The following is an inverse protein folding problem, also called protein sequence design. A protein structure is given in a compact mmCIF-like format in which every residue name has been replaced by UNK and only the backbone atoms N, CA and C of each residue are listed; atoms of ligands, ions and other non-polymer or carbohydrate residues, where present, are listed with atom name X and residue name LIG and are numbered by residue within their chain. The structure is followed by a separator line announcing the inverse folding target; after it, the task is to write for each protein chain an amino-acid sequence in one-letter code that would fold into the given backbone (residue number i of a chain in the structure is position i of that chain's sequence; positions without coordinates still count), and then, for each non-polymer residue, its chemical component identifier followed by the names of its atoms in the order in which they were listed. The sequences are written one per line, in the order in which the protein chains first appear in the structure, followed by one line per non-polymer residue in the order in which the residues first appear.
data_IF_918854617832
#
_entry.id   IF_918854617832
#
_cell.length_a   1.000
_cell.length_b   1.000
_cell.length_c   1.000
_cell.angle_alpha   90.00
_cell.angle_beta   90.00
_cell.angle_gamma   90.00
#
_symmetry.space_group_name_H-M   'P 1'
#
loop_
_entity.id
_entity.type
_entity.pdbx_description
1 polymer ?
#
# COMPACT_ATOMS: atom_id res chain seq x y z
N UNK A 1 -23.98 -5.90 8.77
CA UNK A 1 -23.97 -4.14 8.93
C UNK A 1 -22.08 -4.40 8.88
N UNK A 2 -21.79 -3.93 8.11
CA UNK A 2 -19.90 -3.73 7.87
C UNK A 2 -19.43 -2.41 8.68
N UNK A 3 -18.61 -2.64 8.88
CA UNK A 3 -17.32 -1.40 9.98
C UNK A 3 -16.72 -1.00 8.92
N UNK A 4 -15.91 0.37 8.97
CA UNK A 4 -15.10 1.18 8.20
C UNK A 4 -13.91 1.32 8.97
N UNK A 5 -13.06 0.73 8.57
CA UNK A 5 -11.67 1.07 8.74
C UNK A 5 -11.66 1.98 9.46
N UNK A 6 -10.51 2.57 10.43
CA UNK A 6 -9.82 3.63 10.98
C UNK A 6 -10.84 4.79 11.20
N UNK A 7 -12.20 4.62 11.42
CA UNK A 7 -13.63 5.37 11.31
C UNK A 7 -14.29 5.29 13.13
N UNK A 8 -14.26 6.20 13.38
CA UNK A 8 -15.13 6.39 15.03
C UNK A 8 -16.71 6.55 14.08
N UNK A 9 -17.42 5.39 14.59
CA UNK A 9 -18.43 5.41 13.66
C UNK A 9 -19.58 6.18 14.37
N UNK A 10 -19.05 6.53 15.68
CA UNK A 10 -20.52 7.13 16.45
C UNK A 10 -20.12 8.44 16.33
N UNK A 11 -19.10 9.38 15.49
CA UNK A 11 -18.94 10.69 14.61
C UNK A 11 -19.21 10.45 13.51
N UNK A 12 -19.80 9.92 13.00
CA UNK A 12 -20.00 9.98 11.20
C UNK A 12 -21.85 10.18 11.30
N UNK A 13 -22.04 11.36 11.24
CA UNK A 13 -23.66 11.65 10.93
C UNK A 13 -23.79 10.84 9.66
N UNK A 14 -25.60 10.20 10.14
CA UNK A 14 -25.68 9.79 8.71
C UNK A 14 -25.70 10.03 7.89
N UNK A 15 -26.15 11.55 7.33
CA UNK A 15 -26.13 12.71 5.93
C UNK A 15 -24.62 12.87 5.60
N UNK A 16 -23.05 12.53 6.28
CA UNK A 16 -21.95 12.48 5.81
C UNK A 16 -21.76 11.41 4.99
N UNK A 17 -22.74 9.93 5.47
CA UNK A 17 -22.46 8.92 4.36
C UNK A 17 -22.72 8.88 3.04
N UNK A 18 -21.66 8.80 2.01
CA UNK A 18 -22.01 8.33 0.76
C UNK A 18 -22.59 7.31 0.34
N UNK A 19 -23.19 7.22 -0.28
CA UNK A 19 -24.21 5.91 -0.77
C UNK A 19 -23.89 6.45 -2.40
N UNK A 20 -22.59 5.16 -2.41
CA UNK A 20 -22.15 5.08 -4.24
C UNK A 20 -23.06 4.04 -4.47
N UNK A 21 -24.14 4.55 -6.05
CA UNK A 21 -24.79 3.78 -6.75
C UNK A 21 -23.67 2.81 -7.96
N UNK A 22 -23.05 3.64 -8.69
CA UNK A 22 -21.91 3.43 -10.00
C UNK A 22 -21.01 4.37 -9.79
N UNK A 23 -20.31 3.72 -10.98
CA UNK A 23 -18.89 4.35 -11.30
C UNK A 23 -19.07 4.32 -12.71
N UNK A 24 -18.12 5.51 -13.12
CA UNK A 24 -17.81 5.67 -14.72
C UNK A 24 -16.62 6.51 -15.04
N UNK A 25 -15.62 6.08 -15.44
CA UNK A 25 -13.99 6.75 -15.33
C UNK A 25 -13.42 6.70 -14.01
N UNK A 26 -13.40 7.91 -13.81
CA UNK A 26 -13.16 8.68 -12.57
C UNK A 26 -14.29 9.25 -11.52
N UNK A 27 -15.45 9.53 -12.19
CA UNK A 27 -16.59 9.87 -11.26
C UNK A 27 -17.38 8.81 -10.86
N UNK A 28 -17.83 8.85 -9.40
CA UNK A 28 -18.84 8.28 -8.71
C UNK A 28 -20.34 8.90 -8.89
N UNK A 29 -20.98 7.72 -8.93
CA UNK A 29 -22.79 8.15 -8.98
C UNK A 29 -22.49 8.09 -7.33
N UNK A 30 -22.89 9.55 -7.00
CA UNK A 30 -23.88 9.56 -5.30
C UNK A 30 -24.79 9.47 -5.89
N UNK A 31 -25.85 8.44 -4.53
CA UNK A 31 -26.73 8.80 -4.42
C UNK A 31 -27.49 9.54 -3.56
N UNK A 32 -28.16 11.07 -4.27
CA UNK A 32 -28.73 11.62 -3.43
C UNK A 32 -30.40 11.65 -2.73
N UNK A 33 -30.66 11.96 -1.37
CA UNK A 33 -32.00 11.46 -0.61
C UNK A 33 -32.91 12.79 -1.59
N UNK A 34 -33.98 12.89 -2.01
CA UNK A 34 -34.76 14.04 -1.94
C UNK A 34 -34.65 14.89 -0.50
N UNK A 35 -34.57 16.58 -0.73
CA UNK A 35 -34.36 17.35 0.80
C UNK A 35 -35.95 16.87 1.40
N UNK A 36 -36.81 16.37 0.64
CA UNK A 36 -38.28 16.67 0.82
C UNK A 36 -38.95 15.37 1.29
N UNK A 37 -38.03 14.69 1.21
CA UNK A 37 -38.14 13.16 1.58
C UNK A 37 -39.38 12.74 0.30
N UNK A 38 -40.04 13.50 -0.61
CA UNK A 38 -41.33 13.19 -0.79
C UNK A 38 -41.67 12.65 -2.62
N UNK A 39 -40.03 12.10 -3.09
CA UNK A 39 -39.76 11.99 -4.24
C UNK A 39 -38.69 10.77 -4.37
N UNK A 40 -38.32 10.14 -5.14
CA UNK A 40 -37.07 9.48 -6.00
C UNK A 40 -35.97 10.45 -5.51
N UNK A 41 -34.60 9.93 -5.07
CA UNK A 41 -33.50 10.31 -4.85
C UNK A 41 -33.07 10.79 -6.17
N UNK A 42 -31.94 11.28 -6.31
CA UNK A 42 -31.39 11.58 -7.97
C UNK A 42 -29.71 11.40 -7.58
N UNK A 43 -29.27 10.25 -8.38
CA UNK A 43 -27.81 10.13 -8.68
C UNK A 43 -27.16 11.80 -9.30
N UNK A 44 -26.25 11.82 -8.66
CA UNK A 44 -24.97 12.97 -8.96
C UNK A 44 -24.04 12.28 -8.97
N UNK A 45 -22.99 13.12 -10.24
CA UNK A 45 -21.77 12.39 -10.37
C UNK A 45 -20.87 13.10 -9.55
N UNK A 46 -19.79 13.22 -9.18
CA UNK A 46 -19.20 13.35 -8.07
C UNK A 46 -17.14 12.79 -9.30
N UNK A 47 -16.71 13.47 -9.15
CA UNK A 47 -15.26 13.52 -9.41
C UNK A 47 -14.20 12.31 -8.23
N UNK A 48 -13.53 11.94 -8.24
CA UNK A 48 -12.92 11.02 -7.23
C UNK A 48 -11.83 11.62 -7.14
N UNK A 49 -11.73 12.60 -6.46
CA UNK A 49 -9.90 13.28 -6.13
C UNK A 49 -9.30 12.55 -5.41
N UNK A 50 -9.85 11.43 -4.23
CA UNK A 50 -8.87 10.20 -3.35
C UNK A 50 -8.52 9.74 -4.08
N UNK A 51 -7.28 9.10 -3.76
CA UNK A 51 -6.52 7.55 -4.29
C UNK A 51 -7.27 6.75 -3.03
N UNK A 52 -8.02 5.81 -4.21
CA UNK A 52 -8.22 4.53 -3.91
C UNK A 52 -7.74 3.50 -3.41
N UNK A 53 -7.89 2.62 -2.74
CA UNK A 53 -7.37 1.40 -2.18
C UNK A 53 -7.40 0.40 -3.31
N UNK A 54 -8.34 0.70 -4.45
CA UNK A 54 -8.14 -0.41 -5.65
C UNK A 54 -7.82 1.21 -6.71
N UNK A 55 -6.50 0.86 -7.40
CA UNK A 55 -6.77 2.05 -8.19
C UNK A 55 -7.69 2.00 -9.60
N UNK A 56 -8.60 2.94 -9.61
CA UNK A 56 -9.64 2.95 -10.88
C UNK A 56 -9.61 4.11 -11.26
N UNK A 57 -8.40 4.57 -11.49
CA UNK A 57 -8.01 5.67 -12.76
C UNK A 57 -8.02 5.25 -14.09
N UNK A 58 -9.23 5.08 -14.13
CA UNK A 58 -9.29 4.53 -16.30
C UNK A 58 -9.96 5.70 -16.61
N UNK A 59 -9.68 6.05 -17.85
CA UNK A 59 -10.63 6.48 -18.85
C UNK A 59 -11.67 5.66 -19.00
N UNK A 60 -12.74 6.77 -19.38
CA UNK A 60 -14.28 6.17 -19.47
C UNK A 60 -13.97 5.36 -20.79
N UNK A 61 -13.29 5.73 -21.52
CA UNK A 61 -13.23 4.78 -23.24
C UNK A 61 -12.31 3.25 -22.68
N UNK A 62 -11.46 3.37 -21.54
CA UNK A 62 -11.32 1.92 -21.07
C UNK A 62 -11.66 0.79 -20.50
N UNK A 63 -12.84 1.68 -19.88
CA UNK A 63 -13.78 0.79 -18.53
C UNK A 63 -14.44 -0.19 -19.14
N UNK A 64 -15.32 0.02 -20.18
CA UNK A 64 -15.32 -1.54 -20.75
C UNK A 64 -14.69 -2.40 -21.37
N UNK A 65 -13.43 -2.14 -21.90
CA UNK A 65 -12.35 -3.03 -22.03
C UNK A 65 -11.68 -4.02 -20.88
N UNK A 66 -11.82 -2.97 -19.60
CA UNK A 66 -11.15 -3.59 -18.65
C UNK A 66 -12.38 -4.95 -18.03
N UNK A 67 -13.69 -3.77 -17.84
CA UNK A 67 -15.14 -5.19 -17.52
C UNK A 67 -14.77 -6.79 -18.48
N UNK A 68 -15.02 -6.19 -19.46
CA UNK A 68 -14.68 -7.22 -20.65
C UNK A 68 -13.20 -8.61 -20.08
N UNK A 69 -12.38 -7.89 -19.69
CA UNK A 69 -10.73 -8.56 -19.69
C UNK A 69 -11.03 -9.23 -18.54
N UNK A 70 -11.66 -8.73 -17.20
CA UNK A 70 -11.84 -8.87 -15.75
C UNK A 70 -13.24 -10.41 -15.67
N UNK A 71 -14.11 -10.02 -16.84
CA UNK A 71 -14.68 -11.38 -16.84
C UNK A 71 -14.44 -12.10 -17.50
N UNK A 72 -13.77 -11.80 -18.84
CA UNK A 72 -13.10 -13.01 -19.67
C UNK A 72 -12.09 -13.71 -18.89
N UNK A 73 -11.23 -13.36 -18.25
CA UNK A 73 -10.44 -13.63 -17.37
C UNK A 73 -11.22 -14.31 -15.89
N UNK A 74 -11.87 -13.98 -15.43
CA UNK A 74 -12.42 -14.94 -14.10
C UNK A 74 -13.61 -15.98 -14.27
N UNK A 75 -14.03 -16.05 -15.78
CA UNK A 75 -14.16 -17.20 -16.19
C UNK A 75 -13.91 -18.21 -16.72
N UNK A 76 -12.56 -17.83 -17.49
CA UNK A 76 -11.46 -18.91 -17.91
C UNK A 76 -10.70 -19.64 -16.84
N UNK A 77 -9.70 -18.25 -16.15
CA UNK A 77 -8.58 -19.01 -15.74
C UNK A 77 -9.11 -19.57 -13.52
N UNK A 78 -10.64 -18.82 -13.58
CA UNK A 78 -10.12 -18.27 -11.87
C UNK A 78 -9.13 -17.75 -11.10
N UNK A 79 -8.69 -18.93 -10.37
CA UNK A 79 -7.34 -18.33 -9.28
C UNK A 79 -7.03 -19.64 -9.74
N UNK A 80 -5.57 -19.50 -10.39
CA UNK A 80 -4.88 -20.27 -10.41
C UNK A 80 -3.09 -20.36 -10.28
N UNK A 81 -2.74 -19.43 -9.33
CA UNK A 81 -1.53 -18.57 -8.90
C UNK A 81 -1.18 -19.91 -8.17
N UNK A 82 -1.19 -20.95 -8.14
CA UNK A 82 0.00 -22.15 -7.91
C UNK A 82 1.57 -22.29 -8.37
N UNK A 83 2.47 -22.88 -7.76
CA UNK A 83 3.87 -23.11 -8.23
C UNK A 83 3.57 -23.89 -9.24
N UNK A 84 4.42 -23.39 -10.09
CA UNK A 84 4.54 -24.30 -11.56
C UNK A 84 2.98 -24.28 -12.73
N UNK A 85 2.17 -23.18 -11.93
CA UNK A 85 1.56 -22.76 -12.96
C UNK A 85 1.60 -21.70 -13.83
N UNK A 86 0.98 -21.74 -14.94
CA UNK A 86 1.10 -20.70 -15.56
C UNK A 86 -0.10 -20.33 -16.29
N UNK A 87 -0.17 -19.09 -17.05
CA UNK A 87 -1.23 -18.62 -17.90
C UNK A 87 -1.06 -17.51 -18.66
N UNK A 88 -1.34 -16.99 -19.67
CA UNK A 88 -1.09 -15.79 -20.79
C UNK A 88 -1.44 -15.17 -20.03
N UNK A 89 -2.34 -14.29 -19.45
CA UNK A 89 -3.02 -13.30 -18.66
C UNK A 89 -1.80 -12.58 -17.60
N UNK A 90 -1.08 -13.58 -16.82
CA UNK A 90 -0.47 -13.60 -16.24
C UNK A 90 0.87 -13.38 -16.97
N UNK A 91 1.63 -13.86 -17.56
CA UNK A 91 2.84 -14.30 -18.72
C UNK A 91 2.37 -12.58 -19.34
N UNK A 92 1.36 -12.29 -19.70
CA UNK A 92 1.50 -10.90 -20.37
C UNK A 92 2.06 -9.63 -19.65
N UNK A 93 1.24 -9.39 -18.30
CA UNK A 93 1.10 -8.97 -17.45
C UNK A 93 2.74 -8.72 -16.82
N UNK A 94 3.23 -10.10 -16.45
CA UNK A 94 4.93 -9.66 -15.94
C UNK A 94 5.86 -9.74 -17.53
N UNK A 95 5.81 -9.77 -18.71
CA UNK A 95 5.87 -8.87 -19.65
C UNK A 95 6.00 -7.12 -19.64
N UNK A 96 4.77 -6.98 -19.48
CA UNK A 96 4.59 -5.56 -19.56
C UNK A 96 5.31 -4.59 -18.30
N UNK A 97 5.29 -5.24 -17.46
CA UNK A 97 5.84 -4.85 -16.13
C UNK A 97 7.16 -5.01 -16.21
N UNK A 98 8.16 -5.68 -17.07
CA UNK A 98 9.50 -5.48 -16.98
C UNK A 98 9.98 -5.03 -18.33
N UNK A 99 8.85 -5.07 -19.37
CA UNK A 99 9.31 -4.14 -20.14
C UNK A 99 8.78 -2.58 -20.22
N UNK A 100 8.18 -1.91 -18.95
CA UNK A 100 7.64 -0.81 -19.13
C UNK A 100 8.64 -0.43 -17.76
N UNK A 101 8.12 -0.35 -16.20
CA UNK A 101 7.97 -0.09 -15.05
C UNK A 101 9.90 -0.74 -14.48
N UNK A 102 9.96 -2.11 -14.78
CA UNK A 102 10.97 -2.77 -14.59
C UNK A 102 12.03 -2.67 -15.51
N UNK A 103 12.27 -1.85 -16.72
CA UNK A 103 12.96 -2.12 -17.37
C UNK A 103 14.20 -2.10 -17.24
N UNK A 104 15.39 -2.18 -17.54
CA UNK A 104 16.97 -2.24 -17.29
C UNK A 104 17.06 -2.58 -15.48
N UNK A 105 16.41 -3.19 -14.84
CA UNK A 105 16.68 -3.32 -13.25
C UNK A 105 15.83 -4.91 -13.02
N UNK A 106 14.82 -4.62 -13.21
CA UNK A 106 13.76 -6.37 -12.92
C UNK A 106 14.66 -7.74 -13.61
N UNK A 107 14.28 -8.32 -13.16
CA UNK A 107 14.06 -9.61 -14.48
C UNK A 107 13.15 -10.98 -14.01
N UNK A 108 12.40 -10.57 -12.89
CA UNK A 108 11.19 -11.55 -12.22
C UNK A 108 9.92 -10.46 -11.40
N UNK A 109 9.25 -11.08 -11.84
CA UNK A 109 7.67 -10.43 -11.27
C UNK A 109 6.89 -11.80 -9.87
N UNK A 110 6.84 -11.20 -8.88
CA UNK A 110 6.16 -11.56 -8.02
C UNK A 110 4.58 -10.99 -7.91
N UNK A 111 3.81 -12.27 -7.80
CA UNK A 111 2.05 -11.72 -7.34
C UNK A 111 2.29 -12.45 -6.19
N UNK A 112 1.05 -11.30 -5.86
CA UNK A 112 0.54 -11.27 -4.41
C UNK A 112 -0.94 -10.70 -4.40
N UNK A 113 -1.61 -10.76 -3.20
CA UNK A 113 -3.37 -10.73 -3.64
C UNK A 113 -3.58 -9.19 -3.00
N UNK A 114 -2.66 -8.53 -2.51
CA UNK A 114 -3.16 -6.96 -2.31
C UNK A 114 -1.12 -6.15 -1.87
N UNK A 115 -1.54 -5.25 -1.94
CA UNK A 115 -0.43 -4.08 -1.48
C UNK A 115 0.76 -4.10 -0.63
N UNK A 116 -0.16 -5.01 0.74
CA UNK A 116 0.48 -4.88 1.82
C UNK A 116 1.22 -6.10 1.60
N UNK A 117 0.63 -7.39 1.33
CA UNK A 117 1.42 -8.48 1.20
C UNK A 117 2.71 -8.43 0.34
N UNK A 118 2.65 -7.98 -0.89
CA UNK A 118 3.33 -6.98 -1.83
C UNK A 118 4.80 -6.71 -0.88
N UNK A 119 4.86 -5.80 -0.04
CA UNK A 119 5.72 -4.96 0.03
C UNK A 119 5.81 -5.98 1.86
N UNK A 120 5.54 -6.32 2.29
CA UNK A 120 6.36 -7.35 3.10
C UNK A 120 7.02 -8.51 2.90
N UNK A 121 6.85 -9.03 1.02
CA UNK A 121 7.13 -10.09 0.69
C UNK A 121 8.76 -9.22 0.72
N UNK A 122 8.36 -8.06 -0.38
CA UNK A 122 9.42 -7.17 -0.89
C UNK A 122 10.52 -6.99 0.34
N UNK A 123 9.90 -6.42 1.49
CA UNK A 123 11.19 -6.61 2.78
C UNK A 123 11.76 -7.77 3.34
N UNK A 124 10.89 -8.92 3.16
CA UNK A 124 11.75 -10.21 3.39
C UNK A 124 12.72 -10.05 2.24
N UNK A 125 12.55 -9.93 1.47
CA UNK A 125 13.50 -10.20 0.13
C UNK A 125 14.66 -9.36 0.27
N UNK A 126 14.40 -8.15 0.44
CA UNK A 126 15.33 -6.82 0.71
C UNK A 126 16.26 -7.75 1.74
N UNK A 127 16.02 -7.82 2.71
CA UNK A 127 16.13 -8.13 4.13
C UNK A 127 17.85 -9.07 3.57
N UNK A 128 17.02 -10.62 3.16
CA UNK A 128 17.81 -11.78 2.67
C UNK A 128 18.90 -11.31 1.70
N UNK A 129 18.40 -10.49 0.94
CA UNK A 129 19.52 -10.11 -0.20
C UNK A 129 20.83 -9.34 0.75
N UNK A 130 20.04 -8.41 1.26
CA UNK A 130 21.39 -7.80 2.19
C UNK A 130 22.47 -8.30 3.11
N UNK A 131 21.94 -9.97 3.76
CA UNK A 131 22.49 -10.85 4.58
C UNK A 131 23.24 -11.48 3.24
N UNK A 132 22.81 -11.70 2.61
CA UNK A 132 23.75 -12.89 1.36
C UNK A 132 24.82 -11.63 1.12
N UNK A 133 24.36 -10.24 0.52
CA UNK A 133 25.68 -9.02 0.16
C UNK A 133 26.69 -8.81 1.36
N UNK A 134 26.31 -9.05 2.67
CA UNK A 134 26.96 -9.03 3.41
C UNK A 134 27.98 -10.67 3.63
N UNK A 135 27.61 -11.62 3.46
CA UNK A 135 28.49 -12.71 3.59
C UNK A 135 28.07 -13.52 4.74
N UNK A 136 26.51 -12.67 5.58
CA UNK A 136 26.02 -13.58 6.82
C UNK A 136 25.08 -14.50 6.33
N UNK A 137 24.98 -14.37 4.94
CA UNK A 137 23.95 -15.83 4.95
C UNK A 137 24.41 -16.48 3.39
N UNK A 138 24.54 -17.86 2.96
CA UNK A 138 25.29 -18.59 1.83
C UNK A 138 24.08 -17.76 0.84
N UNK A 139 24.13 -17.99 -0.48
CA UNK A 139 23.49 -17.87 -1.68
C UNK A 139 22.61 -19.16 -1.24
N UNK A 140 21.37 -19.44 -1.36
CA UNK A 140 21.08 -20.84 -1.42
C UNK A 140 20.54 -21.54 -0.71
N UNK A 141 21.37 -21.14 0.51
CA UNK A 141 21.03 -21.66 2.01
C UNK A 141 19.50 -22.10 2.03
N UNK A 142 19.27 -23.04 2.16
CA UNK A 142 17.58 -23.13 3.01
C UNK A 142 17.13 -23.00 3.84
N UNK A 143 17.79 -22.86 4.79
CA UNK A 143 17.47 -22.28 5.94
C UNK A 143 18.62 -21.62 7.13
N UNK A 144 18.14 -20.66 7.45
CA UNK A 144 19.26 -19.99 8.21
C UNK A 144 18.96 -20.20 10.08
N UNK A 145 17.45 -20.76 10.06
CA UNK A 145 16.56 -20.69 11.30
C UNK A 145 17.73 -21.01 12.65
N UNK A 146 18.86 -22.24 12.55
CA UNK A 146 19.66 -22.29 13.58
C UNK A 146 20.92 -20.87 13.60
N UNK A 147 21.04 -20.49 13.29
CA UNK A 147 21.85 -18.97 12.95
C UNK A 147 20.90 -17.57 13.37
N UNK A 148 19.61 -17.74 13.15
CA UNK A 148 19.07 -16.52 13.31
C UNK A 148 19.47 -15.59 14.24
N UNK A 149 19.44 -16.00 15.34
CA UNK A 149 19.96 -15.61 16.64
C UNK A 149 21.54 -14.77 16.44
N UNK A 150 21.87 -15.22 15.91
CA UNK A 150 23.61 -14.89 15.68
C UNK A 150 23.64 -14.00 14.49
N UNK A 151 22.66 -13.91 13.52
CA UNK A 151 22.88 -12.36 12.70
C UNK A 151 22.58 -11.00 13.09
N UNK A 152 23.76 -10.42 12.54
CA UNK A 152 23.08 -9.09 13.15
C UNK A 152 21.82 -8.25 12.47
N UNK A 153 20.96 -7.55 14.02
CA UNK A 153 20.40 -7.06 13.48
C UNK A 153 20.14 -6.25 12.49
N UNK A 154 19.15 -5.75 12.07
CA UNK A 154 18.85 -4.92 10.91
C UNK A 154 17.24 -3.94 10.77
N UNK A 155 17.58 -3.06 10.45
CA UNK A 155 16.41 -1.99 10.67
C UNK A 155 16.25 -1.56 9.13
N UNK A 156 14.74 -1.39 9.33
CA UNK A 156 14.64 -0.57 8.08
C UNK A 156 14.57 1.15 7.72
N UNK A 157 15.39 1.47 7.16
CA UNK A 157 15.32 3.26 7.31
C UNK A 157 13.71 3.85 6.23
N UNK A 158 12.63 4.38 6.75
CA UNK A 158 11.80 4.72 6.15
C UNK A 158 11.06 6.00 6.53
N UNK A 159 10.47 6.87 5.55
CA UNK A 159 10.00 8.31 5.50
C UNK A 159 9.00 8.19 6.89
N UNK A 160 8.89 9.20 7.51
CA UNK A 160 7.71 9.90 8.22
C UNK A 160 6.86 9.96 7.50
N UNK A 161 5.37 9.85 7.65
CA UNK A 161 4.45 9.61 6.98
C UNK A 161 4.03 8.78 5.58
N UNK A 162 4.75 7.72 5.45
CA UNK A 162 5.08 7.47 4.38
C UNK A 162 3.84 5.78 5.10
N UNK A 163 3.44 5.09 4.04
CA UNK A 163 2.08 4.25 4.11
C UNK A 163 2.70 2.68 3.17
N UNK A 164 2.67 2.18 3.72
CA UNK A 164 3.28 0.55 2.88
C UNK A 164 2.04 -0.68 2.94
N UNK A 165 1.64 -0.65 3.69
CA UNK A 165 0.05 -1.40 4.21
C UNK A 165 0.19 -1.37 5.71
N UNK A 166 -0.68 -2.73 5.92
CA UNK A 166 -1.35 -2.47 7.39
C UNK A 166 -1.08 -4.01 7.86
N UNK A 167 -0.40 -4.95 7.18
CA UNK A 167 0.26 -6.25 7.69
C UNK A 167 1.70 -5.48 8.77
N UNK A 168 1.72 -6.49 9.95
CA UNK A 168 2.88 -6.51 10.88
C UNK A 168 4.16 -6.28 10.35
N UNK A 169 4.65 -6.80 8.90
CA UNK A 169 5.73 -6.62 8.16
C UNK A 169 5.90 -5.54 7.72
N UNK A 170 5.30 -4.65 7.21
CA UNK A 170 4.69 -3.16 6.47
C UNK A 170 4.70 -2.32 7.72
N UNK A 171 4.17 -2.74 8.50
CA UNK A 171 4.47 -1.66 10.27
C UNK A 171 5.85 -1.09 10.68
N UNK A 172 6.45 -2.30 10.10
CA UNK A 172 7.93 -2.13 10.13
C UNK A 172 8.75 -0.56 9.06
N UNK A 173 8.25 -0.37 8.16
CA UNK A 173 8.70 0.12 6.98
C UNK A 173 7.41 1.81 7.30
N UNK A 174 7.10 1.98 8.31
CA UNK A 174 6.65 3.32 8.22
C UNK A 174 5.92 3.69 9.85
N UNK A 175 6.01 5.22 10.57
CA UNK A 175 5.87 5.19 11.26
C UNK A 175 4.52 5.21 11.85
N UNK A 176 4.28 5.15 13.38
CA UNK A 176 2.62 5.30 13.61
C UNK A 176 2.01 6.29 13.15
N UNK A 177 0.68 6.14 13.03
CA UNK A 177 0.20 7.31 12.93
C UNK A 177 -0.70 7.65 13.43
N UNK A 178 -1.92 8.58 13.42
CA UNK A 178 -3.32 8.65 14.04
C UNK A 178 -4.15 7.91 13.85
N UNK A 179 -4.29 7.10 12.78
CA UNK A 179 -5.16 5.96 12.04
C UNK A 179 -4.57 4.69 12.67
N UNK A 180 -3.07 4.42 12.82
CA UNK A 180 -2.76 3.05 13.16
C UNK A 180 -2.34 2.84 14.44
N UNK A 181 -1.40 4.08 15.05
CA UNK A 181 -0.99 4.32 16.67
C UNK A 181 -2.02 3.54 17.52
N UNK A 182 -3.31 3.58 17.94
CA UNK A 182 -4.37 3.50 18.88
C UNK A 182 -4.47 1.88 18.81
N UNK A 183 -4.46 1.78 17.28
CA UNK A 183 -4.50 -0.22 17.00
C UNK A 183 -3.40 -1.13 17.11
N UNK A 184 -2.18 -0.53 17.33
CA UNK A 184 -0.70 -1.36 18.13
C UNK A 184 -0.67 -0.99 18.98
N UNK A 185 -1.03 -0.23 19.58
CA UNK A 185 -0.45 -0.01 21.28
C UNK A 185 -1.21 -0.69 21.80
N UNK A 186 -0.61 -1.34 23.10
CA UNK A 186 1.01 -1.53 23.13
C UNK A 186 1.24 -2.90 22.87
N UNK A 187 0.68 -3.94 21.88
CA UNK A 187 1.51 -4.80 21.71
C UNK A 187 2.40 -4.69 20.91
N UNK A 188 2.17 -3.80 20.05
CA UNK A 188 3.21 -3.74 18.98
C UNK A 188 4.37 -2.62 18.27
N UNK A 189 5.54 -2.35 18.27
CA UNK A 189 6.30 -1.38 18.17
C UNK A 189 6.75 -1.71 16.73
N UNK A 190 6.80 -0.60 16.32
CA UNK A 190 7.40 -0.70 14.86
C UNK A 190 9.21 -0.91 15.34
N UNK A 191 9.85 -1.70 14.51
CA UNK A 191 11.59 -1.19 14.37
C UNK A 191 12.34 -0.72 13.11
N UNK A 192 11.22 -0.05 12.60
CA UNK A 192 11.93 0.56 11.76
C UNK A 192 12.65 2.35 11.98
N UNK A 193 13.72 2.95 11.61
CA UNK A 193 13.84 4.39 12.10
C UNK A 193 13.69 4.90 10.75
N UNK A 194 12.46 6.28 10.97
CA UNK A 194 11.76 6.79 10.64
C UNK A 194 12.49 8.23 10.67
N UNK A 195 12.73 8.98 9.26
CA UNK A 195 12.97 10.66 8.99
C UNK A 195 12.01 11.14 8.35
N UNK A 196 11.85 12.18 8.79
CA UNK A 196 11.03 13.48 8.53
C UNK A 196 11.67 13.81 7.07
N UNK A 197 11.06 13.78 5.92
CA UNK A 197 11.11 14.18 4.13
C UNK A 197 11.63 15.92 4.30
N UNK A 198 12.17 16.16 3.45
CA UNK A 198 12.54 17.63 2.99
C UNK A 198 10.96 17.99 2.38
N UNK A 199 10.31 18.69 2.85
CA UNK A 199 9.56 19.32 2.23
C UNK A 199 9.87 20.75 1.14
N UNK A 200 9.17 20.78 0.19
CA UNK A 200 9.03 22.12 -0.35
C UNK A 200 7.70 23.02 -0.41
N UNK A 201 7.61 24.10 -0.28
CA UNK A 201 7.11 25.03 -0.11
C UNK A 201 7.14 26.31 -1.11
N UNK A 202 5.60 26.85 -1.79
CA UNK A 202 5.65 27.68 -2.27
C UNK A 202 5.29 28.87 -1.03
N UNK A 203 5.92 29.65 -0.68
CA UNK A 203 6.18 30.67 0.25
C UNK A 203 5.84 31.87 -0.74
N UNK A 204 5.05 33.09 -0.58
CA UNK A 204 5.15 34.44 -1.11
C UNK A 204 5.89 34.51 -2.42
N UNK A 205 5.28 33.59 -3.25
CA UNK A 205 5.98 33.80 -4.68
C UNK A 205 7.71 33.02 -4.84
N UNK A 206 7.70 32.42 -3.63
CA UNK A 206 9.38 31.70 -3.33
C UNK A 206 9.11 30.94 -2.95
N UNK A 207 9.97 29.31 -3.93
CA UNK A 207 10.15 27.96 -3.58
C UNK A 207 11.15 28.33 -2.26
N UNK A 208 10.81 27.66 -1.22
CA UNK A 208 11.46 26.72 0.13
C UNK A 208 11.40 25.73 0.03
N UNK A 209 12.79 25.05 0.49
CA UNK A 209 12.79 23.40 0.73
C UNK A 209 13.17 23.67 2.27
N UNK A 210 12.46 23.18 2.85
CA UNK A 210 12.78 23.23 4.60
C UNK A 210 13.29 21.58 5.04
N UNK A 211 14.77 21.41 5.50
CA UNK A 211 14.87 20.30 5.91
C UNK A 211 14.78 20.10 7.14
N UNK A 212 14.14 18.99 7.93
CA UNK A 212 13.42 18.72 9.40
C UNK A 212 15.20 19.06 10.08
N UNK A 213 15.26 19.82 11.09
CA UNK A 213 16.20 19.80 11.85
C UNK A 213 17.18 18.84 12.35
N UNK A 214 16.13 17.82 12.59
CA UNK A 214 16.62 16.83 13.60
C UNK A 214 16.73 15.49 12.62
N UNK A 215 16.14 14.85 11.11
CA UNK A 215 16.28 14.07 10.12
C UNK A 215 15.66 12.50 10.92
N UNK A 216 15.92 12.48 12.14
CA UNK A 216 15.27 10.95 12.52
C UNK A 216 13.88 11.70 13.58
N UNK A 217 13.13 11.02 13.80
CA UNK A 217 12.49 11.48 15.13
C UNK A 217 13.02 10.89 16.59
N UNK A 218 13.10 11.57 17.11
CA UNK A 218 13.89 11.49 18.63
C UNK A 218 13.10 10.30 19.45
N UNK A 219 11.99 10.20 19.58
CA UNK A 219 11.28 9.04 20.12
C UNK A 219 12.08 7.36 19.21
N UNK A 220 12.07 7.57 18.41
CA UNK A 220 12.60 6.53 17.62
C UNK A 220 14.65 6.26 17.91
N UNK A 221 15.04 7.18 17.91
CA UNK A 221 16.50 7.05 18.49
C UNK A 221 16.87 6.89 18.96
N UNK A 222 15.98 6.73 20.22
CA UNK A 222 16.36 6.00 21.77
C UNK A 222 16.07 4.36 21.66
N UNK A 223 15.99 3.75 20.84
CA UNK A 223 15.40 2.04 20.72
C UNK A 223 17.03 1.70 20.22
N UNK A 224 18.14 2.33 19.79
CA UNK A 224 19.46 1.86 20.13
C UNK A 224 19.89 1.08 21.33
N UNK A 225 19.28 1.14 22.54
CA UNK A 225 19.53 0.41 23.80
C UNK A 225 19.63 -1.18 23.80
N UNK A 226 20.51 -2.20 23.41
CA UNK A 226 20.51 -2.99 23.77
C UNK A 226 19.19 -4.23 23.96
N UNK A 227 18.67 -4.77 22.87
CA UNK A 227 17.77 -5.90 22.68
C UNK A 227 18.42 -7.13 23.19
#
# INVERSE_FOLDING_TARGET
MYRWPFTQHDMVPRENVAVIDSRSGEDFGIYVEDAEGAGPGSVQLRFDGAASWWTQGVSKELQHRLVRAAAHAAGRWGHVMFPENAHDAALDAARGLLLGAGRSWATRVFYSDNGSTAMEVAVKMAIRAYYVRKGHVEAGAASAIDTADTLPQVQVLALDGSYHGDTLGTMDMQAPSVFTGPLQTPWYKPRGLFMNPPTLQLRKGRWVVTQPADGIRPEFAAVGGSW
#
